data_IF_128938305344
#
_entry.id   IF_128938305344
#
_cell.length_a   1.000
_cell.length_b   1.000
_cell.length_c   1.000
_cell.angle_alpha   90.00
_cell.angle_beta   90.00
_cell.angle_gamma   90.00
#
_symmetry.space_group_name_H-M   'P 1'
#
loop_
_entity.id
_entity.type
_entity.pdbx_description
1 polymer ?
#
# COMPACT_ATOMS: atom_id res chain seq x y z
N UNK A 1 17.32 12.89 8.70
CA UNK A 1 15.66 12.81 8.77
C UNK A 1 15.17 13.22 7.16
N UNK A 2 16.08 13.73 6.47
CA UNK A 2 15.31 14.17 5.37
C UNK A 2 15.43 13.49 4.10
N UNK A 3 15.45 11.93 4.42
CA UNK A 3 15.69 11.19 3.14
C UNK A 3 14.48 9.35 3.37
N UNK A 4 13.57 9.67 4.59
CA UNK A 4 13.29 8.91 4.83
C UNK A 4 12.04 8.14 3.82
N UNK A 5 11.41 9.42 3.06
CA UNK A 5 10.67 8.76 1.53
C UNK A 5 10.98 8.59 0.84
N UNK A 6 12.38 8.84 0.68
CA UNK A 6 13.19 9.30 -0.80
C UNK A 6 13.81 7.41 -0.66
N UNK A 7 14.26 6.87 0.68
CA UNK A 7 14.48 5.56 0.75
C UNK A 7 13.77 4.78 0.50
N UNK A 8 12.18 4.55 1.35
CA UNK A 8 11.31 4.29 1.56
C UNK A 8 10.73 3.95 -0.27
N UNK A 9 10.34 5.36 -1.31
CA UNK A 9 10.36 4.96 -2.50
C UNK A 9 11.54 3.79 -3.45
N UNK A 10 12.41 4.14 -3.32
CA UNK A 10 13.44 3.35 -4.17
C UNK A 10 13.62 1.95 -3.28
N UNK A 11 13.64 1.46 -2.32
CA UNK A 11 13.10 0.29 -1.44
C UNK A 11 11.77 -0.35 -2.23
N UNK A 12 10.75 0.41 -2.61
CA UNK A 12 9.64 -0.44 -3.07
C UNK A 12 9.42 -0.58 -4.46
N UNK A 13 10.35 0.56 -5.33
CA UNK A 13 10.20 1.41 -6.48
C UNK A 13 11.24 -0.36 -7.27
N UNK A 14 12.58 -0.50 -6.65
CA UNK A 14 13.71 -1.39 -7.29
C UNK A 14 12.82 -2.86 -7.53
N UNK A 15 12.61 -3.42 -6.47
CA UNK A 15 12.37 -4.99 -6.69
C UNK A 15 10.73 -4.97 -7.31
N UNK A 16 10.40 -3.63 -7.80
CA UNK A 16 8.80 -3.49 -8.79
C UNK A 16 9.19 -3.71 -9.83
N UNK A 17 10.36 -2.77 -10.08
CA UNK A 17 11.05 -2.82 -11.80
C UNK A 17 11.38 -3.65 -12.20
N UNK A 18 12.75 -4.47 -11.15
CA UNK A 18 13.05 -5.82 -11.83
C UNK A 18 12.26 -6.48 -12.42
N UNK A 19 11.00 -6.81 -12.18
CA UNK A 19 10.01 -7.93 -12.61
C UNK A 19 9.74 -7.07 -14.12
N UNK A 20 9.62 -6.10 -14.71
CA UNK A 20 9.66 -5.41 -15.53
C UNK A 20 10.58 -4.64 -16.16
N UNK A 21 12.09 -5.58 -16.40
CA UNK A 21 13.22 -5.10 -17.29
C UNK A 21 12.77 -4.62 -18.49
N UNK A 22 12.16 -4.71 -19.15
CA UNK A 22 11.71 -3.85 -20.79
C UNK A 22 11.71 -2.72 -20.73
N UNK A 23 10.71 -2.45 -19.94
CA UNK A 23 10.28 -0.61 -19.32
C UNK A 23 10.97 0.01 -18.88
N UNK A 24 11.66 1.10 -19.61
CA UNK A 24 12.14 2.33 -19.05
C UNK A 24 11.64 3.14 -17.92
N UNK A 25 12.22 3.61 -16.78
CA UNK A 25 11.46 3.84 -15.32
C UNK A 25 10.20 5.25 -15.82
N UNK A 26 10.26 6.03 -16.93
CA UNK A 26 9.15 6.99 -17.52
C UNK A 26 7.66 5.75 -17.52
N UNK A 27 8.28 5.34 -18.65
CA UNK A 27 7.02 4.26 -19.10
C UNK A 27 6.72 3.50 -17.58
N UNK A 28 7.15 2.59 -16.76
CA UNK A 28 7.23 2.43 -15.31
C UNK A 28 6.13 3.01 -14.47
N UNK A 29 6.87 4.54 -14.59
CA UNK A 29 6.03 5.26 -13.38
C UNK A 29 4.61 5.30 -14.34
N UNK A 30 4.58 5.32 -15.35
CA UNK A 30 3.67 5.38 -15.74
C UNK A 30 2.07 4.62 -16.22
N UNK A 31 2.48 2.75 -16.12
CA UNK A 31 2.25 1.89 -15.76
C UNK A 31 1.56 2.07 -14.23
N UNK A 32 2.38 2.25 -13.24
CA UNK A 32 1.77 2.40 -11.71
C UNK A 32 1.25 3.23 -11.91
N UNK A 33 1.24 4.86 -12.22
CA UNK A 33 -0.03 5.81 -12.12
C UNK A 33 -1.54 5.10 -12.79
N UNK A 34 -1.28 4.21 -13.90
CA UNK A 34 -2.76 3.96 -14.60
C UNK A 34 -3.24 2.76 -13.47
N UNK A 35 -2.51 1.85 -13.11
CA UNK A 35 -2.72 0.83 -12.45
C UNK A 35 -3.57 1.32 -11.05
N UNK A 36 -3.06 2.41 -10.29
CA UNK A 36 -3.63 3.06 -9.08
C UNK A 36 -4.65 3.74 -9.15
N UNK A 37 -5.34 3.94 -10.65
CA UNK A 37 -6.42 4.52 -11.16
C UNK A 37 -6.15 6.18 -10.93
N UNK A 38 -4.80 6.58 -11.10
CA UNK A 38 -4.72 8.07 -11.53
C UNK A 38 -4.28 8.67 -13.04
N UNK A 39 -5.59 8.85 -12.85
CA UNK A 39 -5.70 10.10 -14.71
C UNK A 39 -5.43 11.26 -14.60
N UNK A 40 -4.27 11.93 -13.91
CA UNK A 40 -3.66 12.55 -13.77
C UNK A 40 -2.30 12.98 -14.45
N UNK A 41 -1.53 13.84 -14.90
CA UNK A 41 -0.13 14.32 -16.06
C UNK A 41 0.76 13.32 -14.99
N UNK A 42 1.24 12.59 -15.47
CA UNK A 42 3.04 12.38 -14.82
C UNK A 42 3.75 13.28 -13.61
N UNK A 43 3.79 14.56 -14.41
CA UNK A 43 3.86 15.52 -13.56
C UNK A 43 3.31 15.83 -11.95
N UNK A 44 2.03 15.75 -12.04
CA UNK A 44 1.43 15.49 -10.80
C UNK A 44 0.99 14.46 -10.42
N UNK A 45 2.10 13.50 -10.43
CA UNK A 45 2.66 11.82 -9.40
C UNK A 45 3.33 12.12 -8.57
N UNK A 46 2.81 11.84 -7.04
CA UNK A 46 3.25 11.93 -5.85
C UNK A 46 4.08 11.25 -5.36
N UNK A 47 4.61 11.35 -4.64
CA UNK A 47 5.37 9.92 -3.71
C UNK A 47 4.49 9.32 -3.26
N UNK A 48 3.45 9.65 -2.42
CA UNK A 48 2.54 8.95 -1.98
C UNK A 48 1.27 8.21 -2.78
N UNK A 49 0.85 8.46 -3.71
CA UNK A 49 0.59 7.74 -4.47
C UNK A 49 1.27 6.43 -5.17
N UNK A 50 2.42 6.39 -5.60
CA UNK A 50 3.40 5.29 -5.77
C UNK A 50 3.91 4.69 -4.26
N UNK A 51 3.42 5.09 -3.16
CA UNK A 51 4.23 4.27 -1.99
C UNK A 51 3.13 3.71 -1.62
N UNK A 52 1.92 4.36 -1.89
CA UNK A 52 0.22 3.02 -1.54
C UNK A 52 0.34 2.38 -2.60
N UNK A 53 0.23 2.41 -4.09
CA UNK A 53 0.05 1.55 -4.99
C UNK A 53 1.40 0.93 -4.58
N UNK A 54 2.61 0.92 -4.73
CA UNK A 54 4.09 -0.48 -4.35
C UNK A 54 3.65 -1.03 -3.46
N UNK A 55 3.03 -0.61 -2.07
CA UNK A 55 2.78 -1.34 -1.02
C UNK A 55 1.69 -2.33 -1.48
N UNK A 56 0.84 -1.87 -1.69
CA UNK A 56 -0.92 -3.17 -1.85
C UNK A 56 -0.59 -3.87 -3.20
N UNK A 57 0.62 -3.46 -4.41
CA UNK A 57 0.76 -4.32 -6.25
C UNK A 57 0.85 -5.74 -5.86
N UNK A 58 1.42 -6.08 -4.54
CA UNK A 58 1.82 -7.65 -4.61
C UNK A 58 0.92 -8.26 -2.62
N UNK A 59 -0.19 -6.98 -2.28
CA UNK A 59 -0.94 -7.46 -1.34
C UNK A 59 -2.15 -8.25 -1.40
N UNK A 60 -2.48 -9.37 -0.83
CA UNK A 60 -3.80 -9.91 -1.37
C UNK A 60 -4.97 -9.31 -1.08
N UNK A 61 -6.12 -9.06 -1.92
CA UNK A 61 -7.03 -8.04 -2.07
C UNK A 61 -8.04 -8.15 -0.46
N UNK A 62 -7.20 -9.56 -0.45
CA UNK A 62 -8.39 -10.21 1.22
C UNK A 62 -7.45 -9.29 2.67
N UNK A 63 -6.11 -9.46 1.93
CA UNK A 63 -5.41 -8.69 3.50
C UNK A 63 -5.85 -7.76 3.96
N UNK A 64 -5.67 -7.22 5.08
CA UNK A 64 -6.08 -6.23 6.32
C UNK A 64 -4.72 -5.33 5.53
N UNK A 65 -5.54 -4.31 5.60
CA UNK A 65 -4.90 -3.26 5.09
C UNK A 65 -3.98 -2.85 5.93
N UNK A 66 -2.67 -2.30 5.67
CA UNK A 66 -1.23 -2.20 7.13
C UNK A 66 -1.70 -0.77 7.50
N UNK A 67 -1.37 -1.08 8.88
CA UNK A 67 -1.94 -0.10 9.60
C UNK A 67 -3.07 -0.03 10.26
N UNK A 68 -4.35 -0.69 9.82
CA UNK A 68 -5.58 -0.90 10.41
C UNK A 68 -5.82 -2.48 10.95
N UNK A 69 -4.88 -3.03 10.27
CA UNK A 69 -4.76 -4.27 11.06
C UNK A 69 -4.33 -4.38 12.54
N UNK A 70 -3.81 -3.72 13.14
CA UNK A 70 -3.41 -3.36 14.73
C UNK A 70 -4.86 -3.09 15.48
N UNK A 71 -6.00 -2.97 14.98
CA UNK A 71 -7.61 -2.86 15.48
C UNK A 71 -7.86 -3.69 14.82
N UNK A 72 -7.66 -4.91 14.40
CA UNK A 72 -8.45 -5.95 13.52
C UNK A 72 -8.77 -6.98 14.17
N UNK A 73 -9.67 -6.74 15.03
CA UNK A 73 -10.36 -8.11 15.51
C UNK A 73 -11.11 -9.07 14.47
N UNK A 74 -10.77 -10.01 14.70
CA UNK A 74 -11.37 -10.90 13.43
C UNK A 74 -12.44 -11.80 13.67
N UNK A 75 -12.75 -11.82 15.45
CA UNK A 75 -13.88 -12.21 15.81
C UNK A 75 -14.76 -11.30 16.10
N UNK A 76 -15.34 -10.10 15.23
CA UNK A 76 -16.42 -9.35 15.69
C UNK A 76 -17.58 -10.04 16.62
N UNK A 77 -17.89 -10.80 16.88
CA UNK A 77 -18.98 -11.67 17.99
C UNK A 77 -18.35 -11.01 19.28
N UNK A 78 -17.23 -11.86 18.95
CA UNK A 78 -16.41 -11.87 20.86
C UNK A 78 -16.26 -10.64 21.04
N UNK A 79 -15.68 -9.72 20.25
CA UNK A 79 -15.44 -8.16 20.46
C UNK A 79 -16.41 -7.57 21.15
N UNK A 80 -17.43 -7.63 20.34
CA UNK A 80 -19.23 -7.34 20.49
C UNK A 80 -19.62 -7.69 21.87
N UNK A 81 -19.41 -9.32 22.59
CA UNK A 81 -19.55 -9.22 23.59
C UNK A 81 -18.71 -8.95 24.32
N UNK A 82 -17.24 -8.72 24.47
CA UNK A 82 -16.53 -8.20 25.37
C UNK A 82 -16.76 -7.36 25.99
N UNK A 83 -17.26 -6.14 24.38
CA UNK A 83 -17.53 -4.74 24.47
C UNK A 83 -18.57 -4.54 25.47
N UNK A 84 -19.65 -5.48 25.24
CA UNK A 84 -20.99 -4.80 26.25
C UNK A 84 -20.78 -6.07 27.91
N UNK A 85 -19.28 -6.22 28.16
CA UNK A 85 -19.12 -6.84 29.39
C UNK A 85 -19.71 -8.06 29.30
N UNK A 86 -20.76 -8.63 28.74
CA UNK A 86 -20.98 -10.80 28.89
C UNK A 86 -19.91 -11.29 28.71
N UNK A 87 -18.81 -10.99 27.96
CA UNK A 87 -17.78 -12.08 28.38
C UNK A 87 -16.61 -11.60 28.76
N UNK A 88 -16.07 -11.80 30.11
CA UNK A 88 -14.96 -11.18 31.14
C UNK A 88 -14.22 -12.36 30.68
N UNK A 89 -12.39 -11.57 30.55
CA UNK A 89 -11.69 -12.61 30.23
C UNK A 89 -11.09 -13.67 31.29
#
# INVERSE_FOLDING_TARGET
>A
MKCKRLNEVIELLQPAWQKEPDLNLTQFLQKLAKESGFDGKLEDLTDDILIYHLKMRDSAKDAAIPGIQKDYEEDFKTALLRARGVIKE
#
